data_IF_415310551533
#
_entry.id   IF_415310551533
#
_cell.length_a   1.000
_cell.length_b   1.000
_cell.length_c   1.000
_cell.angle_alpha   90.00
_cell.angle_beta   90.00
_cell.angle_gamma   90.00
#
_symmetry.space_group_name_H-M   'P 1'
#
loop_
_entity.id
_entity.type
_entity.pdbx_description
1 polymer ?
#
# COMPACT_ATOMS: atom_id res chain seq x y z
N UNK A 1 16.52 11.70 -9.33
CA UNK A 1 15.33 12.77 -9.60
C UNK A 1 14.68 13.42 -8.36
N UNK A 2 14.49 14.33 -7.64
CA UNK A 2 13.86 14.18 -6.62
C UNK A 2 12.37 15.09 -6.85
N UNK A 3 11.09 14.39 -6.69
CA UNK A 3 9.97 15.35 -6.68
C UNK A 3 10.18 16.53 -5.98
N UNK A 4 9.92 17.87 -6.69
CA UNK A 4 9.80 18.48 -5.93
C UNK A 4 8.04 19.27 -6.05
N UNK A 5 7.62 19.53 -4.45
CA UNK A 5 6.35 20.64 -4.37
C UNK A 5 6.33 21.76 -3.60
N UNK A 6 5.88 22.58 -4.53
CA UNK A 6 5.75 23.88 -4.13
C UNK A 6 4.89 24.76 -3.94
N UNK A 7 4.72 26.15 -4.33
CA UNK A 7 3.63 26.95 -4.38
C UNK A 7 2.38 26.12 -5.20
N UNK A 8 2.52 25.78 -6.51
CA UNK A 8 1.67 24.69 -7.57
C UNK A 8 0.69 24.11 -6.92
N UNK A 9 1.06 23.43 -5.66
CA UNK A 9 0.52 22.31 -5.80
C UNK A 9 0.02 23.28 -4.54
N UNK A 10 -1.40 23.19 -4.04
CA UNK A 10 -1.99 24.29 -2.62
C UNK A 10 -2.18 23.45 -1.70
N UNK A 11 -2.41 21.82 -2.21
CA UNK A 11 -2.65 20.72 -0.81
C UNK A 11 -1.22 19.98 -1.11
N UNK A 12 -1.19 18.78 -0.03
CA UNK A 12 -0.13 18.49 -0.55
C UNK A 12 -0.16 17.35 0.92
N UNK A 13 -0.49 16.12 0.66
CA UNK A 13 -0.47 14.94 1.52
C UNK A 13 0.87 14.06 1.49
N UNK A 14 1.31 13.67 2.54
CA UNK A 14 2.14 12.63 2.05
C UNK A 14 2.03 11.44 3.47
N UNK A 15 1.30 10.27 2.78
CA UNK A 15 1.29 8.75 3.46
C UNK A 15 2.43 8.42 3.68
N UNK A 16 2.62 7.57 4.69
CA UNK A 16 3.65 6.65 4.85
C UNK A 16 3.65 5.64 5.47
N UNK A 17 3.54 4.52 5.60
CA UNK A 17 3.28 3.39 6.26
C UNK A 17 4.80 2.86 6.73
N UNK A 18 5.56 2.86 7.85
CA UNK A 18 6.47 2.68 8.32
C UNK A 18 6.55 1.87 9.90
N UNK A 19 7.81 0.59 9.55
CA UNK A 19 8.10 -0.38 11.08
C UNK A 19 9.08 0.43 11.80
N UNK A 20 9.57 0.85 12.76
CA UNK A 20 10.92 1.27 13.05
C UNK A 20 11.52 -0.43 13.73
N UNK A 21 12.69 -0.83 13.28
CA UNK A 21 13.01 -2.24 13.64
C UNK A 21 14.34 -2.32 14.91
N UNK A 22 14.57 -0.91 15.32
CA UNK A 22 15.70 -0.53 16.10
C UNK A 22 14.80 0.25 16.83
N UNK A 23 15.57 0.53 17.97
CA UNK A 23 15.58 1.64 18.96
C UNK A 23 16.69 2.69 17.85
N UNK A 24 16.54 4.17 18.22
CA UNK A 24 17.83 4.63 17.69
C UNK A 24 19.35 4.56 18.21
N UNK A 25 20.21 4.73 17.70
CA UNK A 25 21.71 4.84 17.94
C UNK A 25 21.96 5.72 17.83
N UNK A 26 23.24 6.20 17.64
CA UNK A 26 23.58 7.69 17.20
C UNK A 26 23.39 8.10 16.49
N UNK A 27 22.39 9.37 15.94
CA UNK A 27 22.71 10.17 14.79
C UNK A 27 21.04 10.51 14.96
N UNK A 28 20.42 10.18 13.45
CA UNK A 28 19.11 11.00 13.26
C UNK A 28 18.27 9.90 12.38
N UNK A 29 17.07 9.88 12.43
CA UNK A 29 15.91 9.02 11.44
C UNK A 29 14.69 10.27 11.40
N UNK A 30 14.37 10.03 9.95
CA UNK A 30 13.21 10.78 9.91
C UNK A 30 12.35 10.73 8.19
N UNK A 31 10.98 11.50 8.57
CA UNK A 31 10.68 11.67 7.01
C UNK A 31 9.60 12.85 7.32
N UNK A 32 9.05 13.09 5.83
CA UNK A 32 8.68 13.91 5.91
C UNK A 32 8.90 14.97 4.48
N UNK A 33 8.31 16.26 4.75
CA UNK A 33 8.57 17.07 3.71
C UNK A 33 9.94 17.90 4.00
N UNK A 34 11.07 18.14 3.35
CA UNK A 34 12.37 18.75 3.30
C UNK A 34 12.51 20.00 2.27
N UNK A 35 12.93 21.49 2.28
CA UNK A 35 13.42 22.32 1.52
C UNK A 35 14.50 21.51 0.96
N UNK A 36 14.06 21.59 -0.83
CA UNK A 36 15.34 21.02 -1.54
C UNK A 36 16.35 21.96 -2.08
N UNK A 37 16.23 23.51 -1.50
CA UNK A 37 17.01 24.65 -2.21
C UNK A 37 18.50 24.73 -1.27
N UNK A 38 19.23 24.94 -2.02
CA UNK A 38 20.62 25.42 -1.81
C UNK A 38 20.74 26.87 -0.64
N UNK A 39 19.80 27.50 -0.84
CA UNK A 39 19.76 29.07 -0.14
C UNK A 39 19.86 29.16 1.23
N UNK A 40 20.82 29.32 1.91
CA UNK A 40 20.64 29.13 3.35
C UNK A 40 19.67 30.08 4.23
N UNK A 41 18.47 30.63 3.76
CA UNK A 41 17.76 31.93 4.07
C UNK A 41 16.52 31.09 5.09
N UNK A 42 16.19 30.27 4.93
CA UNK A 42 15.01 29.91 5.66
C UNK A 42 15.05 28.23 5.37
N UNK A 43 14.55 27.46 6.49
CA UNK A 43 14.48 26.66 7.02
C UNK A 43 12.72 26.05 6.87
N UNK A 44 12.09 25.23 5.53
CA UNK A 44 11.00 25.16 5.41
C UNK A 44 11.03 23.74 5.13
N UNK A 45 10.11 23.29 6.24
CA UNK A 45 10.22 21.70 6.59
C UNK A 45 8.80 21.37 7.32
N UNK A 46 8.29 19.83 6.75
CA UNK A 46 7.24 19.28 7.68
C UNK A 46 7.70 17.73 8.05
N UNK A 47 7.58 17.50 9.76
CA UNK A 47 8.63 16.06 9.39
C UNK A 47 8.39 15.22 10.67
N UNK A 48 8.12 14.20 10.93
CA UNK A 48 8.54 12.96 12.13
C UNK A 48 10.34 13.08 11.93
N UNK A 49 10.53 13.55 13.11
CA UNK A 49 12.31 12.83 13.31
C UNK A 49 12.94 13.27 14.77
N UNK A 50 13.71 12.00 14.42
CA UNK A 50 14.50 11.68 16.12
C UNK A 50 15.41 11.95 15.67
N UNK A 51 16.34 12.14 17.01
CA UNK A 51 17.91 12.74 16.73
C UNK A 51 18.19 12.20 18.27
N UNK A 52 19.38 11.29 18.50
CA UNK A 52 20.42 10.98 19.32
C UNK A 52 21.57 10.89 19.71
N UNK A 53 22.35 11.66 20.71
CA UNK A 53 23.66 11.70 20.64
C UNK A 53 24.44 11.55 21.77
N UNK A 54 25.24 11.21 22.35
CA UNK A 54 25.98 10.30 23.59
C UNK A 54 26.32 11.47 24.01
N UNK A 55 27.15 12.60 23.51
CA UNK A 55 27.68 13.43 24.38
C UNK A 55 27.00 14.53 24.90
N UNK A 56 25.91 14.88 24.23
CA UNK A 56 24.64 15.92 24.23
C UNK A 56 23.21 16.08 24.51
N UNK A 57 22.79 15.49 25.59
CA UNK A 57 21.41 14.60 26.36
C UNK A 57 20.00 15.85 25.64
N UNK A 58 20.68 17.27 25.28
CA UNK A 58 20.03 18.13 24.80
C UNK A 58 19.85 18.17 23.48
N UNK A 59 20.69 17.53 22.43
CA UNK A 59 20.74 17.31 20.95
C UNK A 59 19.87 15.69 20.65
N UNK A 60 19.44 15.17 21.82
CA UNK A 60 18.44 14.25 22.17
C UNK A 60 17.35 14.24 22.37
N UNK A 61 16.57 14.21 21.39
CA UNK A 61 14.94 14.26 20.66
C UNK A 61 13.89 13.88 19.69
N UNK A 62 12.76 13.30 20.24
CA UNK A 62 11.99 13.15 19.19
C UNK A 62 10.69 14.15 19.11
N UNK A 63 10.71 14.48 18.02
CA UNK A 63 9.86 15.59 17.46
C UNK A 63 8.59 15.28 16.61
N UNK A 64 7.92 16.19 16.66
CA UNK A 64 6.72 16.33 15.08
C UNK A 64 6.73 17.62 14.90
N UNK A 65 6.45 18.46 13.56
CA UNK A 65 6.22 19.53 13.31
C UNK A 65 6.52 20.62 11.95
N UNK A 66 6.38 21.13 12.27
CA UNK A 66 6.66 22.25 10.77
C UNK A 66 7.72 23.64 11.15
N UNK A 67 8.59 24.18 10.45
CA UNK A 67 9.15 25.44 10.20
C UNK A 67 8.88 25.91 9.13
N UNK A 68 8.88 27.38 9.18
CA UNK A 68 8.43 27.86 7.93
C UNK A 68 9.04 29.14 8.28
N UNK A 69 10.25 29.32 7.92
CA UNK A 69 11.21 30.75 7.92
C UNK A 69 11.89 30.44 9.58
N UNK A 70 11.48 31.75 10.20
CA UNK A 70 11.47 31.66 11.69
C UNK A 70 10.35 31.14 12.79
N UNK A 71 9.29 30.76 11.87
CA UNK A 71 7.86 30.31 12.87
C UNK A 71 8.57 28.75 12.66
N UNK A 72 8.15 28.26 14.15
CA UNK A 72 8.25 26.92 14.26
C UNK A 72 6.66 26.29 15.28
N UNK A 73 6.38 24.86 15.06
CA UNK A 73 5.77 24.47 15.64
C UNK A 73 5.91 22.90 15.64
N UNK A 74 6.14 22.42 16.89
CA UNK A 74 6.57 21.41 16.91
C UNK A 74 5.92 20.93 18.37
N UNK A 75 5.45 19.42 18.42
CA UNK A 75 5.46 18.11 19.94
C UNK A 75 6.05 17.52 19.74
N UNK A 76 6.65 17.04 21.06
CA UNK A 76 7.03 16.00 21.72
C UNK A 76 6.69 14.75 20.46
N UNK A 77 6.95 13.41 20.41
CA UNK A 77 6.66 12.44 19.97
C UNK A 77 7.38 11.24 20.68
N UNK A 78 6.54 9.90 21.02
CA UNK A 78 7.48 9.07 20.92
C UNK A 78 7.23 8.08 20.24
N UNK A 79 8.15 7.36 19.42
CA UNK A 79 7.86 6.52 18.65
C UNK A 79 7.36 5.24 18.94
N UNK A 80 6.65 4.50 18.24
CA UNK A 80 6.75 3.32 18.42
C UNK A 80 7.82 2.20 18.19
N UNK A 81 8.19 1.27 18.42
CA UNK A 81 9.45 0.92 17.76
C UNK A 81 8.97 -0.66 18.33
N UNK A 82 8.90 -1.46 16.58
CA UNK A 82 8.09 -2.94 16.43
C UNK A 82 7.06 -2.56 16.30
N UNK A 83 6.65 -1.72 16.10
CA UNK A 83 5.21 -1.80 15.18
C UNK A 83 5.25 -0.97 13.99
N UNK A 84 4.03 -1.38 13.11
CA UNK A 84 3.61 -0.95 12.08
C UNK A 84 2.55 0.64 12.07
N UNK A 85 3.23 1.29 11.55
CA UNK A 85 2.34 2.68 11.88
C UNK A 85 2.60 3.52 10.47
N UNK A 86 1.06 3.85 10.15
CA UNK A 86 0.61 4.69 9.48
C UNK A 86 0.85 6.50 9.59
N UNK A 87 1.97 7.39 9.19
CA UNK A 87 2.26 8.16 9.36
C UNK A 87 1.61 9.11 7.93
N UNK A 88 0.80 10.35 8.47
CA UNK A 88 0.59 11.37 7.56
C UNK A 88 1.22 12.92 7.54
N UNK A 89 1.07 13.81 6.78
CA UNK A 89 1.25 14.85 6.87
C UNK A 89 0.41 15.44 5.76
N UNK A 90 -0.09 16.41 5.96
CA UNK A 90 -1.06 17.15 5.39
C UNK A 90 -0.59 18.70 4.81
N UNK A 91 0.05 19.54 4.37
CA UNK A 91 -0.05 20.88 4.14
C UNK A 91 -0.88 21.44 2.99
N UNK A 92 -1.32 22.49 3.84
CA UNK A 92 -2.83 23.26 2.60
C UNK A 92 -2.55 24.71 2.99
N UNK A 93 -2.26 24.92 1.83
CA UNK A 93 -1.90 27.24 1.40
C UNK A 93 -2.87 27.44 1.80
N UNK A 94 -3.94 27.14 1.29
CA UNK A 94 -5.53 27.84 1.32
C UNK A 94 -5.79 28.15 3.18
N UNK A 95 -6.03 27.34 3.91
CA UNK A 95 -6.20 27.14 5.11
C UNK A 95 -5.08 27.48 5.85
N UNK A 96 -3.55 27.52 5.48
CA UNK A 96 -2.25 27.63 6.19
C UNK A 96 -2.20 26.77 7.35
N UNK A 97 -1.84 25.41 7.43
CA UNK A 97 -1.96 24.44 7.84
C UNK A 97 -1.45 23.04 7.63
N UNK A 98 -0.56 22.76 8.39
CA UNK A 98 0.00 21.71 8.44
C UNK A 98 -0.53 20.98 9.53
N UNK A 99 -0.82 19.39 9.38
CA UNK A 99 -1.72 18.58 10.14
C UNK A 99 -0.59 17.38 10.14
N UNK A 100 -0.21 16.93 11.25
CA UNK A 100 -0.15 15.48 11.21
C UNK A 100 -0.86 14.23 11.98
N UNK A 101 -0.93 13.29 11.32
CA UNK A 101 -1.61 12.09 11.84
C UNK A 101 -0.59 10.98 12.24
N UNK A 102 -1.09 9.87 13.05
CA UNK A 102 -0.38 8.69 13.47
C UNK A 102 -1.60 7.61 13.47
N UNK A 103 -1.87 6.58 12.56
CA UNK A 103 -3.02 5.58 12.57
C UNK A 103 -4.33 6.37 12.42
N UNK A 104 -4.35 7.67 11.57
CA UNK A 104 -5.52 8.00 11.73
C UNK A 104 -6.00 8.85 12.40
N UNK A 105 -5.42 9.17 13.94
CA UNK A 105 -5.62 10.15 14.98
C UNK A 105 -4.71 11.68 14.62
N UNK A 106 -5.50 12.46 14.83
CA UNK A 106 -4.84 13.78 14.77
C UNK A 106 -3.61 13.93 16.00
N UNK A 107 -2.89 14.15 15.68
CA UNK A 107 -1.39 14.35 16.65
C UNK A 107 -0.96 15.47 16.77
N UNK A 108 -0.98 16.64 15.46
CA UNK A 108 -0.45 18.37 15.76
C UNK A 108 -1.39 18.59 14.47
N UNK A 109 -2.05 19.73 14.97
CA UNK A 109 -2.77 20.74 13.66
C UNK A 109 -1.92 22.02 13.89
N UNK A 110 -1.05 22.78 13.03
CA UNK A 110 -0.33 23.84 13.15
C UNK A 110 -1.24 25.03 12.18
N UNK A 111 -1.44 25.93 13.74
CA UNK A 111 -2.33 27.30 13.21
C UNK A 111 -1.76 28.53 12.71
N UNK A 112 -2.08 28.85 11.09
CA UNK A 112 -1.19 29.23 10.66
C UNK A 112 -0.29 29.08 9.59
N UNK A 113 0.62 27.79 9.94
CA UNK A 113 1.82 27.79 9.53
C UNK A 113 1.90 26.72 8.94
N UNK A 114 2.49 26.77 7.31
CA UNK A 114 2.05 25.99 6.05
C UNK A 114 3.07 26.45 5.23
N UNK A 115 4.17 25.56 5.42
CA UNK A 115 6.08 25.52 4.01
C UNK A 115 5.26 25.56 2.92
N UNK A 116 5.78 27.27 2.40
CA UNK A 116 5.29 27.45 0.67
C UNK A 116 6.14 27.54 0.07
N UNK A 117 7.80 26.64 0.35
CA UNK A 117 8.57 26.57 -0.22
C UNK A 117 8.71 25.34 -1.03
N UNK A 118 10.23 25.39 -2.29
CA UNK A 118 9.92 24.00 -2.84
C UNK A 118 10.63 22.69 -1.90
N UNK A 119 9.58 22.02 -1.41
CA UNK A 119 9.66 20.47 -0.72
C UNK A 119 10.13 19.25 -1.55
N UNK A 120 11.03 18.79 -0.85
CA UNK A 120 11.07 17.03 -1.48
C UNK A 120 10.37 16.33 -0.24
N UNK A 121 9.85 15.16 -0.51
CA UNK A 121 10.04 14.24 0.19
C UNK A 121 11.57 13.44 0.54
N UNK A 122 11.23 13.45 1.61
CA UNK A 122 12.88 12.83 2.28
C UNK A 122 12.06 11.50 3.27
N UNK A 123 12.95 10.60 3.20
CA UNK A 123 13.01 9.54 4.60
C UNK A 123 14.49 8.85 4.74
N UNK A 124 14.67 8.95 6.16
CA UNK A 124 16.60 8.71 5.98
C UNK A 124 16.52 8.05 7.34
N UNK A 125 17.49 7.73 7.59
CA UNK A 125 18.02 6.89 8.59
C UNK A 125 19.54 7.31 8.60
N UNK A 126 20.46 8.47 8.99
CA UNK A 126 21.84 8.18 9.28
C UNK A 126 22.93 8.79 10.26
N UNK A 127 23.86 8.96 10.59
CA UNK A 127 24.83 9.23 11.77
C UNK A 127 24.73 10.37 12.21
N UNK A 128 23.97 11.83 11.38
CA UNK A 128 23.88 13.31 11.37
C UNK A 128 23.05 13.43 12.26
N UNK A 129 23.24 14.23 13.07
CA UNK A 129 22.84 14.97 14.31
C UNK A 129 22.96 16.42 13.90
N UNK A 130 21.68 17.10 13.95
CA UNK A 130 21.59 18.85 14.00
C UNK A 130 21.42 19.66 15.09
N UNK A 131 22.50 20.47 15.64
CA UNK A 131 22.47 21.61 16.24
C UNK A 131 22.16 22.83 16.01
N UNK A 132 21.55 23.91 16.62
CA UNK A 132 21.28 25.05 16.04
C UNK A 132 22.40 26.05 16.27
N UNK A 133 23.09 25.70 17.27
CA UNK A 133 24.22 26.28 17.54
C UNK A 133 25.83 26.17 16.02
N UNK A 134 25.66 24.78 15.87
CA UNK A 134 27.14 24.00 15.08
C UNK A 134 26.49 23.62 13.95
N UNK A 135 25.37 23.56 13.46
CA UNK A 135 25.14 23.12 12.10
C UNK A 135 25.29 21.38 12.34
N UNK A 136 25.49 20.72 11.77
CA UNK A 136 25.34 19.38 11.03
C UNK A 136 26.55 18.57 11.58
N UNK A 137 26.66 17.65 12.73
CA UNK A 137 27.31 17.19 12.83
C UNK A 137 27.65 15.42 12.72
N UNK A 138 28.55 14.76 12.34
CA UNK A 138 27.95 13.23 11.96
C UNK A 138 29.05 12.47 13.39
N UNK A 139 28.49 11.68 13.60
CA UNK A 139 28.59 10.17 14.51
C UNK A 139 29.26 9.72 14.05
N UNK A 140 30.38 8.33 15.08
CA UNK A 140 30.74 7.94 15.06
C UNK A 140 29.37 6.87 14.77
N UNK A 141 29.88 6.17 13.45
CA UNK A 141 28.49 4.93 13.15
C UNK A 141 28.97 3.70 13.99
N UNK A 142 27.41 4.00 15.25
CA UNK A 142 27.28 2.89 16.21
C UNK A 142 26.61 1.46 15.82
N UNK A 143 26.80 0.90 15.07
CA UNK A 143 26.18 -0.44 14.44
C UNK A 143 24.92 -0.01 13.59
N UNK A 144 23.94 -1.32 13.30
CA UNK A 144 22.83 -1.26 12.26
C UNK A 144 21.52 -1.20 12.89
N UNK A 145 20.74 -0.09 12.04
CA UNK A 145 19.88 0.61 12.24
C UNK A 145 18.92 0.44 11.07
N UNK A 146 17.24 -0.19 11.31
CA UNK A 146 16.43 -0.64 10.41
C UNK A 146 15.35 0.34 10.55
N UNK A 147 14.64 0.99 9.09
CA UNK A 147 13.33 1.22 9.10
C UNK A 147 12.89 0.86 7.47
N UNK A 148 12.07 0.07 7.80
CA UNK A 148 10.68 -0.53 6.67
C UNK A 148 10.18 0.46 6.69
N UNK A 149 9.58 0.19 5.34
CA UNK A 149 8.90 1.24 4.58
C UNK A 149 7.82 0.25 3.70
N UNK A 150 6.82 0.05 3.96
CA UNK A 150 6.08 -0.58 2.90
C UNK A 150 5.35 0.58 1.79
N UNK A 151 4.80 1.66 2.18
CA UNK A 151 4.48 2.52 1.25
C UNK A 151 4.81 3.61 1.76
N UNK A 152 5.01 4.42 0.03
CA UNK A 152 4.50 6.28 0.25
C UNK A 152 3.55 6.36 -0.43
N UNK A 153 3.06 7.43 -0.42
CA UNK A 153 1.65 7.73 -0.91
C UNK A 153 1.94 9.46 -0.82
N UNK A 154 2.39 10.46 -2.10
CA UNK A 154 2.09 11.37 -2.05
C UNK A 154 0.66 11.79 -2.87
N UNK A 155 0.04 12.88 -2.42
CA UNK A 155 -1.07 13.45 -2.93
C UNK A 155 -0.97 15.13 -2.93
N UNK A 156 -1.17 15.26 -4.19
CA UNK A 156 -1.17 16.89 -4.21
C UNK A 156 -2.16 18.00 -4.81
N UNK A 157 -2.97 17.04 -4.33
CA UNK A 157 -4.89 17.64 -5.27
C UNK A 157 -6.16 17.32 -3.71
N UNK A 158 -6.38 18.05 -3.14
CA UNK A 158 -7.91 17.49 -2.35
C UNK A 158 -9.05 17.71 -3.18
N UNK A 159 -8.62 15.98 -3.77
CA UNK A 159 -9.81 15.64 -4.41
C UNK A 159 -9.46 13.99 -4.75
N UNK A 160 -9.82 12.92 -4.40
CA UNK A 160 -9.68 11.76 -4.70
C UNK A 160 -10.73 11.35 -5.90
N UNK A 161 -9.92 11.68 -6.79
CA UNK A 161 -10.33 10.54 -7.70
C UNK A 161 -9.69 9.21 -8.03
N UNK A 162 -10.47 8.28 -6.89
CA UNK A 162 -9.78 6.85 -7.71
C UNK A 162 -10.16 6.56 -9.18
N UNK A 163 -9.04 5.90 -9.54
CA UNK A 163 -9.20 5.55 -10.98
C UNK A 163 -10.76 4.74 -11.52
N UNK A 164 -11.43 5.77 -11.78
CA UNK A 164 -12.64 5.23 -12.26
C UNK A 164 -12.39 3.84 -13.51
N UNK A 165 -12.05 2.72 -12.95
CA UNK A 165 -12.16 2.02 -13.97
C UNK A 165 -13.17 1.97 -14.53
N UNK A 166 -13.63 2.18 -16.17
CA UNK A 166 -14.71 2.24 -16.87
C UNK A 166 -15.43 1.48 -16.24
N UNK A 167 -17.05 1.70 -15.93
CA UNK A 167 -17.91 0.94 -15.31
C UNK A 167 -18.02 0.41 -17.21
N UNK A 168 -17.71 -0.83 -16.83
CA UNK A 168 -17.49 -2.09 -17.93
C UNK A 168 -18.55 -2.81 -16.92
N UNK A 169 -19.86 -3.14 -18.33
CA UNK A 169 -20.94 -3.81 -17.38
C UNK A 169 -20.99 -5.21 -16.46
N UNK A 170 -19.75 -5.78 -16.68
CA UNK A 170 -18.76 -7.07 -15.79
C UNK A 170 -17.92 -6.58 -14.58
N UNK A 171 -17.85 -5.15 -14.10
CA UNK A 171 -16.77 -4.84 -12.92
C UNK A 171 -18.43 -4.16 -12.61
N UNK A 172 -18.83 -4.40 -11.31
CA UNK A 172 -19.68 -3.91 -10.51
C UNK A 172 -19.05 -3.10 -9.47
N UNK A 173 -18.02 -3.50 -8.81
CA UNK A 173 -17.55 -3.12 -7.88
C UNK A 173 -16.36 -3.38 -7.83
N UNK A 174 -15.18 -2.45 -7.83
CA UNK A 174 -13.81 -2.74 -7.56
C UNK A 174 -13.11 -1.15 -6.65
N UNK A 175 -12.22 -1.81 -5.81
CA UNK A 175 -11.52 -0.70 -4.51
C UNK A 175 -10.20 -1.48 -4.13
N UNK A 176 -9.16 -0.74 -4.67
CA UNK A 176 -7.82 -1.16 -4.18
C UNK A 176 -7.70 -0.32 -2.64
N UNK A 177 -7.38 -0.72 -1.99
CA UNK A 177 -7.13 -0.61 -0.45
C UNK A 177 -5.83 -0.21 -0.01
N UNK A 178 -4.91 -1.16 -0.40
CA UNK A 178 -3.79 -1.26 0.53
C UNK A 178 -3.35 -0.04 1.89
N UNK A 179 -4.48 -0.66 2.55
CA UNK A 179 -4.74 -0.15 3.94
C UNK A 179 -4.86 -0.73 4.83
N UNK A 180 -4.22 -0.78 6.44
CA UNK A 180 -4.61 -1.32 7.16
C UNK A 180 -5.72 -0.46 8.25
N UNK A 181 -6.41 -1.20 8.35
CA UNK A 181 -7.70 -0.45 9.03
C UNK A 181 -7.36 -0.99 9.89
N UNK A 182 -7.58 -0.21 11.16
CA UNK A 182 -6.96 0.64 12.46
C UNK A 182 -8.49 0.52 13.27
N UNK A 183 -8.15 -0.18 14.48
CA UNK A 183 -9.74 0.69 15.03
C UNK A 183 -9.30 0.19 16.80
N UNK A 184 -10.46 1.16 17.38
CA UNK A 184 -9.69 0.90 19.26
C UNK A 184 -10.78 0.49 19.35
N UNK A 185 -10.82 -1.12 19.72
CA UNK A 185 -11.79 -1.82 20.29
C UNK A 185 -13.12 -2.07 19.83
N UNK A 186 -13.60 -1.33 19.14
CA UNK A 186 -14.87 -1.79 18.72
C UNK A 186 -14.66 -1.65 17.00
N UNK A 187 -15.52 -2.62 16.67
CA UNK A 187 -15.16 -2.75 15.27
C UNK A 187 -16.05 -1.45 13.83
N UNK A 188 -15.32 -1.78 13.61
CA UNK A 188 -15.05 0.23 12.43
C UNK A 188 -15.56 -0.52 10.87
N UNK A 189 -16.46 0.57 10.11
CA UNK A 189 -17.27 0.05 9.01
C UNK A 189 -15.45 0.63 8.20
N UNK A 190 -14.96 0.06 7.24
CA UNK A 190 -13.99 -0.26 6.05
C UNK A 190 -14.47 1.10 5.13
N UNK A 191 -15.74 0.62 5.33
CA UNK A 191 -16.52 1.49 4.19
C UNK A 191 -17.42 1.04 3.75
N UNK A 192 -18.76 2.06 3.72
CA UNK A 192 -20.52 1.94 2.80
C UNK A 192 -19.78 1.80 1.04
N UNK A 193 -20.72 0.51 0.33
CA UNK A 193 -19.91 0.60 -0.92
C UNK A 193 -21.45 0.40 -1.41
N UNK A 194 -22.18 0.78 -2.81
CA UNK A 194 -22.95 0.56 -3.46
C UNK A 194 -22.92 0.19 -4.86
N UNK A 195 -23.31 -0.60 -5.88
CA UNK A 195 -23.19 -0.98 -6.68
C UNK A 195 -24.81 -1.84 -7.32
N UNK A 196 -24.56 -1.86 -8.50
CA UNK A 196 -25.97 -2.39 -9.16
C UNK A 196 -25.14 -3.50 -9.96
N UNK A 197 -26.41 -4.65 -9.95
CA UNK A 197 -26.44 -6.05 -10.78
C UNK A 197 -27.34 -5.55 -11.40
N UNK A 198 -27.16 -6.50 -12.85
CA UNK A 198 -27.98 -6.63 -14.36
C UNK A 198 -28.61 -8.03 -14.21
N UNK A 199 -28.17 -8.80 -13.39
CA UNK A 199 -28.30 -10.18 -13.07
C UNK A 199 -28.46 -10.92 -11.60
N UNK A 200 -28.64 -12.36 -11.38
CA UNK A 200 -29.51 -12.69 -10.34
C UNK A 200 -27.44 -13.32 -9.42
N UNK A 201 -26.69 -13.15 -10.61
CA UNK A 201 -25.31 -13.68 -9.47
C UNK A 201 -23.92 -12.65 -10.05
N UNK A 202 -23.58 -12.63 -8.74
CA UNK A 202 -22.08 -11.96 -8.85
C UNK A 202 -20.82 -12.99 -8.59
N UNK A 203 -19.50 -12.34 -9.11
CA UNK A 203 -18.47 -13.06 -8.03
C UNK A 203 -18.04 -12.05 -6.93
N UNK A 204 -18.00 -12.44 -5.67
CA UNK A 204 -17.41 -11.58 -4.62
C UNK A 204 -15.60 -12.01 -4.57
N UNK A 205 -14.66 -11.19 -4.93
CA UNK A 205 -13.28 -11.33 -4.27
C UNK A 205 -12.94 -10.27 -3.54
N UNK A 206 -12.19 -10.81 -2.30
CA UNK A 206 -11.48 -10.16 -1.42
C UNK A 206 -10.26 -10.40 -1.10
N UNK A 207 -9.19 -9.57 -1.51
CA UNK A 207 -8.08 -9.96 -0.93
C UNK A 207 -7.35 -9.59 0.11
N UNK A 208 -7.02 -10.20 1.59
CA UNK A 208 -6.57 -9.70 2.60
C UNK A 208 -5.71 -10.45 3.48
N UNK A 209 -4.87 -9.63 4.53
CA UNK A 209 -4.22 -10.31 4.97
C UNK A 209 -4.27 -10.05 7.26
N UNK A 210 -3.88 -10.84 8.11
CA UNK A 210 -4.41 -10.72 9.04
C UNK A 210 -2.99 -10.51 9.46
N UNK A 211 -2.73 -8.85 10.17
CA UNK A 211 -1.16 -8.17 10.85
C UNK A 211 -0.71 -8.73 11.97
N UNK A 212 0.36 -9.60 12.26
CA UNK A 212 1.08 -9.88 13.46
C UNK A 212 1.45 -9.12 13.98
N UNK A 213 0.74 -7.68 14.70
CA UNK A 213 0.61 -6.53 15.73
C UNK A 213 0.38 -7.71 17.33
N UNK A 214 -0.47 -8.62 17.54
CA UNK A 214 -1.26 -9.44 18.45
C UNK A 214 -1.31 -11.01 17.97
N UNK A 215 -1.40 -11.62 18.66
CA UNK A 215 -2.02 -13.07 18.20
C UNK A 215 -3.13 -12.89 17.57
N UNK A 216 -3.01 -13.89 16.80
CA UNK A 216 -4.29 -13.92 15.70
C UNK A 216 -5.73 -14.48 16.01
N UNK A 217 -6.59 -13.77 16.46
CA UNK A 217 -8.05 -13.38 16.92
C UNK A 217 -8.96 -13.50 16.17
N UNK A 218 -10.26 -13.29 16.96
CA UNK A 218 -11.50 -13.30 16.79
C UNK A 218 -11.61 -11.87 16.04
N UNK A 219 -10.93 -10.84 16.52
CA UNK A 219 -11.03 -9.32 16.78
C UNK A 219 -10.57 -9.01 15.35
N UNK A 220 -9.36 -9.52 14.84
CA UNK A 220 -8.79 -10.19 13.41
C UNK A 220 -9.65 -10.29 11.91
N UNK A 221 -10.73 -10.51 12.50
CA UNK A 221 -11.90 -10.77 12.01
C UNK A 221 -12.49 -10.03 10.83
N UNK A 222 -12.17 -9.75 9.28
CA UNK A 222 -12.88 -9.31 8.51
C UNK A 222 -14.38 -9.79 8.47
N UNK A 223 -15.01 -8.96 7.98
CA UNK A 223 -16.89 -9.27 7.55
C UNK A 223 -17.43 -8.58 6.51
N UNK A 224 -18.08 -9.26 5.63
CA UNK A 224 -18.85 -8.41 4.30
C UNK A 224 -20.54 -8.52 4.89
N UNK A 225 -20.94 -7.95 4.31
CA UNK A 225 -22.62 -7.95 4.99
C UNK A 225 -22.78 -7.14 3.49
N UNK A 226 -24.31 -7.92 2.76
CA UNK A 226 -24.79 -6.44 1.47
C UNK A 226 -26.67 -6.43 2.05
N UNK A 227 -26.74 -5.66 1.64
CA UNK A 227 -28.30 -5.32 2.00
C UNK A 227 -28.96 -5.05 3.61
N UNK A 228 -28.10 -5.19 3.86
CA UNK A 228 -28.42 -4.81 5.60
C UNK A 228 -29.36 -6.35 6.31
N UNK A 229 -28.36 -7.08 5.46
CA UNK A 229 -28.59 -8.93 6.29
C UNK A 229 -27.57 -8.98 7.31
N UNK A 230 -28.39 -9.48 8.27
CA UNK A 230 -27.82 -9.87 9.41
C UNK A 230 -26.96 -10.54 9.67
N UNK A 231 -26.96 -11.75 8.60
CA UNK A 231 -25.36 -12.83 8.30
C UNK A 231 -24.81 -12.27 7.45
N UNK A 232 -23.57 -12.87 7.42
CA UNK A 232 -22.47 -12.10 6.77
C UNK A 232 -22.20 -12.91 5.16
N UNK A 233 -22.31 -12.41 4.29
CA UNK A 233 -22.18 -13.13 3.24
C UNK A 233 -20.39 -13.65 2.95
N UNK A 234 -19.74 -12.79 3.17
CA UNK A 234 -18.42 -13.13 3.62
C UNK A 234 -17.77 -13.09 5.58
N UNK A 235 -17.02 -13.77 6.01
CA UNK A 235 -16.20 -13.82 7.17
C UNK A 235 -14.94 -14.43 6.72
N UNK A 236 -13.40 -13.72 7.19
CA UNK A 236 -12.42 -14.36 7.38
C UNK A 236 -12.09 -13.82 8.61
N UNK A 237 -11.71 -14.84 9.18
CA UNK A 237 -11.41 -15.13 10.84
C UNK A 237 -9.18 -15.07 10.39
N UNK A 238 -9.14 -13.78 11.55
CA UNK A 238 -7.53 -13.99 11.91
C UNK A 238 -6.51 -15.21 11.95
N UNK A 239 -7.47 -16.31 12.51
CA UNK A 239 -6.88 -17.07 12.78
C UNK A 239 -6.56 -18.19 11.33
N UNK A 240 -7.70 -18.12 10.17
CA UNK A 240 -7.63 -18.84 9.37
C UNK A 240 -6.26 -17.84 8.62
N UNK A 241 -6.38 -16.58 8.86
CA UNK A 241 -5.14 -15.74 7.25
C UNK A 241 -3.71 -16.53 8.63
N UNK A 242 -3.63 -16.66 9.96
CA UNK A 242 -2.44 -16.52 10.11
C UNK A 242 -1.36 -15.69 9.56
N UNK A 243 -1.41 -14.32 9.24
CA UNK A 243 -0.46 -13.75 8.55
C UNK A 243 -0.45 -13.48 7.21
N UNK A 244 -0.24 -14.85 6.59
CA UNK A 244 -1.08 -15.10 5.11
C UNK A 244 -1.85 -13.97 4.32
N UNK A 245 -1.49 -13.50 3.37
CA UNK A 245 -2.21 -13.09 1.99
C UNK A 245 -3.10 -14.10 1.58
N UNK A 246 -4.49 -13.86 1.91
CA UNK A 246 -5.46 -15.11 1.36
C UNK A 246 -6.32 -13.45 0.29
N UNK A 247 -6.53 -14.83 -0.79
CA UNK A 247 -7.96 -13.90 -1.70
C UNK A 247 -8.65 -15.16 -1.60
N UNK A 248 -10.10 -14.44 -0.72
CA UNK A 248 -11.38 -15.59 -0.69
C UNK A 248 -12.15 -14.85 -2.06
N UNK A 249 -12.73 -15.92 -3.11
CA UNK A 249 -13.50 -15.95 -3.80
C UNK A 249 -14.92 -16.64 -3.81
N UNK A 250 -15.89 -15.69 -4.03
CA UNK A 250 -17.48 -16.49 -3.37
C UNK A 250 -18.37 -15.44 -4.55
N UNK A 251 -18.95 -16.78 -4.96
CA UNK A 251 -20.35 -16.63 -6.06
C UNK A 251 -21.21 -16.32 -4.86
N UNK A 252 -22.13 -15.08 -5.40
CA UNK A 252 -23.38 -14.75 -4.55
C UNK A 252 -24.82 -14.98 -5.59
N UNK A 253 -25.62 -15.18 -4.49
CA UNK A 253 -27.41 -14.38 -5.45
C UNK A 253 -27.54 -13.73 -5.29
N UNK A 254 -27.81 -12.05 -5.61
CA UNK A 254 -28.06 -10.99 -5.85
C UNK A 254 -29.39 -10.90 -6.17
N UNK A 255 -30.49 -10.09 -5.98
CA UNK A 255 -31.52 -10.21 -7.21
C UNK A 255 -31.10 -8.71 -7.97
N UNK A 256 -31.54 -8.42 -9.27
CA UNK A 256 -31.40 -7.49 -10.10
C UNK A 256 -31.74 -6.38 -9.38
N UNK A 257 -30.55 -5.24 -9.86
CA UNK A 257 -31.05 -3.93 -9.08
C UNK A 257 -29.80 -3.30 -7.97
N UNK A 258 -29.81 -1.98 -6.88
CA UNK A 258 -29.51 -1.49 -6.51
C UNK A 258 -28.86 -2.62 -4.67
N UNK A 259 -27.49 -2.59 -4.99
CA UNK A 259 -27.19 -3.22 -3.28
C UNK A 259 -26.36 -2.15 -2.69
N UNK A 260 -26.25 -2.67 -1.38
CA UNK A 260 -25.14 -1.97 -0.72
C UNK A 260 -24.57 -2.93 0.19
N UNK A 261 -23.00 -2.78 0.06
CA UNK A 261 -21.99 -3.50 0.62
C UNK A 261 -21.31 -2.95 1.76
N UNK A 262 -21.77 -3.04 3.39
CA UNK A 262 -20.42 -3.06 4.24
C UNK A 262 -19.55 -3.95 4.60
N UNK A 263 -18.24 -3.52 4.51
CA UNK A 263 -17.32 -4.25 5.03
C UNK A 263 -16.95 -4.10 6.46
N UNK A 264 -16.86 -4.72 7.37
CA UNK A 264 -16.13 -4.09 8.40
C UNK A 264 -15.05 -5.06 8.73
N UNK A 265 -14.49 -4.66 9.93
CA UNK A 265 -13.27 -5.02 10.82
C UNK A 265 -12.93 -4.67 12.41
N UNK A 266 -12.64 -5.60 13.13
CA UNK A 266 -12.39 -5.60 14.83
C UNK A 266 -11.27 -4.91 14.79
N UNK A 267 -10.32 -5.55 14.16
CA UNK A 267 -8.54 -4.62 14.11
C UNK A 267 -8.07 -5.32 13.36
N UNK A 268 -7.37 -4.59 12.74
CA UNK A 268 -5.56 -4.68 11.88
C UNK A 268 -6.01 -5.93 10.97
N UNK A 269 -7.01 -6.17 9.94
CA UNK A 269 -6.35 -6.90 8.64
C UNK A 269 -6.26 -5.65 7.37
N UNK A 270 -5.11 -6.15 6.97
CA UNK A 270 -4.07 -5.53 5.51
C UNK A 270 -5.56 -5.64 4.98
N UNK A 271 -6.74 -4.96 4.07
CA UNK A 271 -6.98 -4.55 3.11
C UNK A 271 -6.12 -4.45 1.60
N UNK A 272 -6.16 -5.26 0.85
CA UNK A 272 -5.61 -4.93 -0.26
C UNK A 272 -6.32 -4.57 -1.64
N UNK A 273 -7.43 -5.57 -1.32
CA UNK A 273 -8.80 -5.15 -2.82
C UNK A 273 -9.91 -5.67 -2.32
N UNK A 274 -11.37 -5.40 -2.88
CA UNK A 274 -12.21 -6.00 -2.97
C UNK A 274 -13.17 -5.69 -4.68
N UNK A 275 -13.53 -6.90 -5.17
CA UNK A 275 -14.10 -7.00 -6.32
C UNK A 275 -15.14 -7.12 -6.72
N UNK A 276 -16.40 -7.00 -6.68
CA UNK A 276 -17.54 -7.25 -7.28
C UNK A 276 -17.96 -7.15 -9.01
N UNK A 277 -18.03 -8.61 -9.56
CA UNK A 277 -18.28 -8.99 -10.71
C UNK A 277 -19.65 -9.23 -11.62
N UNK A 278 -19.86 -8.96 -12.49
CA UNK A 278 -21.04 -9.79 -12.58
C UNK A 278 -20.79 -11.09 -13.50
N UNK A 279 -21.72 -12.34 -12.41
CA UNK A 279 -21.40 -13.31 -13.42
C UNK A 279 -21.81 -14.20 -14.46
N UNK A 280 -23.18 -12.84 -14.69
CA UNK A 280 -24.17 -13.23 -16.01
C UNK A 280 -23.70 -13.82 -16.95
N UNK A 281 -23.61 -15.18 -17.59
CA UNK A 281 -22.79 -15.62 -18.38
C UNK A 281 -21.50 -15.46 -18.64
N UNK A 282 -20.67 -15.51 -17.45
CA UNK A 282 -19.77 -15.83 -17.17
C UNK A 282 -18.36 -16.97 -16.88
N UNK A 283 -17.85 -16.87 -18.32
CA UNK A 283 -16.73 -18.42 -18.28
C UNK A 283 -15.44 -18.77 -17.09
N UNK A 284 -15.34 -19.15 -16.36
CA UNK A 284 -14.54 -19.15 -15.18
C UNK A 284 -13.17 -20.23 -16.65
N UNK A 285 -11.98 -19.28 -17.10
CA UNK A 285 -10.77 -19.97 -17.79
C UNK A 285 -10.04 -20.65 -16.44
N UNK A 286 -9.96 -19.71 -15.59
CA UNK A 286 -8.68 -19.98 -15.12
C UNK A 286 -8.82 -19.65 -13.49
N UNK A 287 -8.50 -20.55 -12.50
CA UNK A 287 -8.55 -20.04 -10.96
C UNK A 287 -8.07 -20.82 -10.36
N UNK A 288 -6.61 -19.83 -10.03
CA UNK A 288 -5.54 -21.00 -9.18
C UNK A 288 -4.81 -19.92 -8.27
N UNK A 289 -4.36 -20.64 -7.01
CA UNK A 289 -3.73 -20.35 -6.34
C UNK A 289 -2.62 -20.74 -6.03
N UNK A 290 -1.14 -21.02 -5.50
CA UNK A 290 -0.27 -21.75 -4.70
C UNK A 290 1.16 -20.50 -5.39
N UNK A 291 2.27 -21.46 -4.85
CA UNK A 291 3.35 -21.28 -5.40
C UNK A 291 3.79 -21.41 -6.54
N UNK A 292 4.31 -20.34 -7.44
CA UNK A 292 4.64 -20.32 -8.75
C UNK A 292 5.92 -20.81 -8.74
N UNK A 293 6.20 -21.99 -9.88
CA UNK A 293 7.47 -22.62 -10.26
C UNK A 293 8.50 -22.04 -11.29
N UNK A 294 9.67 -22.24 -11.36
CA UNK A 294 10.49 -21.37 -12.06
C UNK A 294 10.30 -21.57 -13.45
N UNK A 295 9.84 -22.25 -13.93
CA UNK A 295 9.60 -22.54 -15.63
C UNK A 295 8.50 -21.94 -15.95
N UNK A 296 8.76 -21.15 -17.15
CA UNK A 296 7.46 -20.97 -17.85
C UNK A 296 6.44 -21.65 -18.39
N UNK A 297 5.44 -21.70 -17.77
CA UNK A 297 4.48 -22.53 -17.70
C UNK A 297 2.84 -21.89 -18.61
N UNK A 298 2.55 -22.74 -19.11
CA UNK A 298 1.15 -22.46 -19.76
C UNK A 298 -0.28 -22.30 -18.92
N UNK A 299 -0.85 -21.64 -18.05
CA UNK A 299 -1.85 -21.70 -17.52
C UNK A 299 -3.35 -22.12 -18.18
N UNK A 300 -3.34 -21.66 -19.13
CA UNK A 300 -4.51 -21.35 -20.16
C UNK A 300 -4.27 -21.23 -21.30
N UNK A 301 -4.96 -21.59 -22.22
CA UNK A 301 -5.10 -22.23 -23.59
C UNK A 301 -6.27 -22.34 -24.16
N UNK A 302 -6.86 -21.21 -25.08
CA UNK A 302 -8.39 -21.45 -25.99
C UNK A 302 -8.68 -21.03 -27.01
N UNK A 303 -9.18 -21.34 -27.88
CA UNK A 303 -9.82 -20.39 -28.86
C UNK A 303 -10.97 -19.86 -28.32
N UNK A 304 -11.19 -18.75 -27.87
CA UNK A 304 -12.19 -17.86 -27.95
C UNK A 304 -11.82 -16.56 -27.47
N UNK A 305 -13.26 -16.32 -28.05
CA UNK A 305 -12.96 -14.60 -28.14
C UNK A 305 -14.23 -13.59 -27.53
N UNK A 306 -14.67 -12.68 -26.96
CA UNK A 306 -14.82 -12.00 -26.14
C UNK A 306 -14.21 -11.23 -25.15
N UNK A 307 -14.89 -10.54 -24.28
CA UNK A 307 -14.55 -9.63 -23.13
C UNK A 307 -13.82 -11.07 -22.27
N UNK A 308 -12.51 -10.13 -21.30
CA UNK A 308 -12.39 -10.65 -20.65
C UNK A 308 -11.86 -10.08 -19.05
N UNK A 309 -11.34 -10.59 -18.17
CA UNK A 309 -11.27 -10.20 -17.08
C UNK A 309 -10.03 -11.11 -16.32
N UNK A 310 -8.77 -10.83 -15.78
CA UNK A 310 -8.08 -10.95 -15.80
C UNK A 310 -7.35 -10.48 -14.33
N UNK A 311 -7.18 -11.29 -13.20
CA UNK A 311 -6.86 -10.51 -12.22
C UNK A 311 -5.86 -11.53 -11.57
N UNK A 312 -4.82 -10.68 -10.85
CA UNK A 312 -3.66 -11.33 -10.28
C UNK A 312 -3.62 -10.94 -8.73
N UNK A 313 -3.44 -11.90 -7.59
CA UNK A 313 -2.87 -11.47 -6.17
C UNK A 313 -1.61 -11.92 -6.22
N UNK A 314 -0.65 -11.03 -5.93
CA UNK A 314 0.48 -12.10 -6.10
C UNK A 314 1.72 -11.63 -4.77
N UNK A 315 1.86 -12.04 -3.66
CA UNK A 315 3.32 -12.13 -3.02
C UNK A 315 4.51 -12.57 -3.44
N UNK A 316 5.64 -11.96 -3.10
CA UNK A 316 7.08 -12.25 -3.21
C UNK A 316 7.94 -11.75 -1.94
N UNK A 317 8.37 -12.89 -1.37
CA UNK A 317 9.42 -12.91 -0.27
C UNK A 317 10.48 -12.69 -0.74
N UNK A 318 11.02 -11.39 -1.29
CA UNK A 318 12.06 -11.06 -1.37
C UNK A 318 12.56 -10.05 -0.10
N UNK A 319 13.40 -11.16 0.81
CA UNK A 319 14.00 -9.84 2.01
C UNK A 319 15.10 -8.93 1.41
N UNK A 320 15.37 -7.92 1.37
CA UNK A 320 16.09 -7.21 1.06
C UNK A 320 17.33 -7.42 1.57
N UNK A 321 18.38 -8.10 0.71
CA UNK A 321 19.56 -8.57 0.98
C UNK A 321 20.79 -7.17 1.27
N UNK A 322 20.48 -6.09 2.62
CA UNK A 322 20.86 -4.99 2.76
C UNK A 322 22.70 -5.75 3.32
N UNK A 323 23.35 -6.34 2.25
CA UNK A 323 25.05 -6.29 2.28
C UNK A 323 25.59 -4.39 2.09
N UNK A 324 25.89 -4.24 3.09
CA UNK A 324 26.72 -2.76 2.58
C UNK A 324 27.78 -2.73 2.42
N UNK A 325 28.41 -4.16 2.26
CA UNK A 325 30.00 -4.28 1.91
C UNK A 325 29.83 -4.85 0.53
N UNK A 326 29.17 -5.17 -0.69
CA UNK A 326 29.37 -5.60 -1.77
C UNK A 326 28.31 -4.56 -2.91
N UNK A 327 29.34 -4.47 -4.08
CA UNK A 327 28.74 -3.44 -5.16
C UNK A 327 27.18 -4.28 -5.49
N UNK A 328 26.51 -3.71 -5.80
CA UNK A 328 25.10 -4.08 -6.21
C UNK A 328 24.73 -5.09 -7.56
N UNK A 329 25.97 -5.64 -8.20
CA UNK A 329 26.00 -6.33 -9.30
C UNK A 329 26.00 -8.01 -8.75
N UNK A 330 25.67 -8.08 -7.12
CA UNK A 330 25.67 -9.78 -6.55
C UNK A 330 24.94 -9.21 -5.64
N UNK A 331 23.56 -8.89 -5.88
CA UNK A 331 22.29 -8.67 -5.01
C UNK A 331 21.24 -9.64 -5.82
N UNK A 332 21.45 -10.01 -7.07
CA UNK A 332 20.86 -10.34 -7.61
C UNK A 332 20.68 -11.86 -8.19
N UNK A 333 20.98 -12.87 -7.23
CA UNK A 333 21.10 -14.60 -7.88
C UNK A 333 19.53 -14.97 -6.74
N UNK A 334 18.60 -13.99 -6.26
CA UNK A 334 17.46 -15.08 -5.53
C UNK A 334 16.35 -14.12 -5.82
N UNK A 335 16.06 -13.52 -6.94
CA UNK A 335 14.83 -12.40 -7.10
C UNK A 335 13.51 -13.68 -7.62
N UNK A 336 12.68 -13.32 -6.37
CA UNK A 336 11.40 -13.65 -6.35
C UNK A 336 10.21 -12.95 -7.24
N UNK A 337 10.54 -13.45 -8.53
CA UNK A 337 9.62 -12.69 -9.51
C UNK A 337 8.70 -13.32 -10.13
N UNK A 338 7.28 -12.98 -10.58
CA UNK A 338 6.68 -13.15 -11.39
C UNK A 338 6.08 -12.55 -12.70
N UNK A 339 6.35 -13.38 -13.77
CA UNK A 339 5.99 -13.07 -15.42
C UNK A 339 4.58 -13.20 -15.29
N UNK A 340 3.38 -12.59 -15.65
CA UNK A 340 2.05 -13.24 -16.28
C UNK A 340 1.66 -12.30 -17.82
N UNK A 341 1.62 -13.48 -19.05
CA UNK A 341 1.46 -12.92 -19.83
C UNK A 341 0.58 -13.42 -20.51
N UNK A 342 -0.79 -12.60 -21.21
CA UNK A 342 -1.82 -12.97 -22.07
C UNK A 342 -1.22 -12.61 -23.19
N UNK A 343 -1.79 -13.52 -24.72
CA UNK A 343 -1.64 -12.99 -26.03
C UNK A 343 -2.16 -14.03 -26.53
N UNK A 344 -2.29 -13.51 -27.96
CA UNK A 344 -2.80 -14.38 -29.05
C UNK A 344 -2.26 -14.42 -29.77
N UNK A 345 -1.68 -15.91 -30.95
CA UNK A 345 -1.51 -16.27 -31.43
C UNK A 345 -1.38 -15.38 -32.71
N UNK A 346 -2.32 -14.16 -33.91
CA UNK A 346 -2.29 -13.35 -34.42
C UNK A 346 -1.51 -12.15 -34.20
N UNK A 347 -2.57 -11.35 -33.38
CA UNK A 347 -2.39 -9.97 -32.79
C UNK A 347 -1.24 -9.99 -31.82
N UNK A 348 -0.54 -10.80 -30.94
CA UNK A 348 0.40 -10.88 -30.17
C UNK A 348 0.13 -10.91 -28.74
N UNK A 349 0.95 -10.24 -27.80
CA UNK A 349 0.62 -9.78 -26.26
C UNK A 349 -0.67 -8.82 -26.31
N UNK A 350 -1.61 -9.04 -25.80
CA UNK A 350 -2.97 -8.62 -25.15
C UNK A 350 -2.36 -7.93 -23.62
N UNK A 351 -1.74 -8.89 -22.68
CA UNK A 351 -1.94 -8.50 -21.20
C UNK A 351 -0.17 -8.90 -21.04
N UNK A 352 0.77 -7.85 -20.18
CA UNK A 352 2.31 -8.61 -19.65
C UNK A 352 2.50 -7.62 -18.20
N UNK A 353 2.44 -8.46 -17.48
CA UNK A 353 2.49 -7.86 -16.20
C UNK A 353 3.77 -8.36 -15.59
N UNK A 354 4.05 -8.07 -14.90
CA UNK A 354 5.58 -8.04 -13.97
C UNK A 354 4.82 -7.62 -12.08
N UNK A 355 5.49 -8.66 -11.08
CA UNK A 355 5.68 -8.72 -9.91
C UNK A 355 6.95 -8.72 -9.33
N UNK A 356 7.75 -8.09 -9.45
CA UNK A 356 9.26 -8.21 -8.59
C UNK A 356 9.43 -8.17 -7.31
N UNK A 357 10.36 -8.78 -6.81
CA UNK A 357 10.54 -9.39 -5.43
C UNK A 357 10.82 -7.88 -4.41
N UNK A 358 12.00 -7.56 -5.18
CA UNK A 358 12.25 -6.31 -4.61
C UNK A 358 11.19 -4.81 -4.23
N UNK A 359 10.32 -5.14 -5.21
CA UNK A 359 8.71 -3.78 -5.25
C UNK A 359 7.95 -4.31 -4.22
N UNK A 360 7.72 -5.88 -3.96
CA UNK A 360 7.05 -5.99 -2.79
C UNK A 360 7.13 -6.76 -1.41
N UNK A 361 8.50 -7.09 -1.05
CA UNK A 361 8.89 -7.56 0.20
C UNK A 361 8.08 -8.04 0.57
N UNK A 362 7.66 -9.06 0.59
CA UNK A 362 6.53 -10.31 1.00
C UNK A 362 5.11 -9.91 1.51
N UNK A 363 4.82 -8.73 0.86
CA UNK A 363 3.49 -7.97 0.74
C UNK A 363 2.80 -8.15 -0.48
N UNK A 364 1.45 -8.32 -0.36
CA UNK A 364 0.61 -8.19 -1.59
C UNK A 364 0.41 -7.58 -2.74
N UNK A 365 0.67 -7.58 -4.01
CA UNK A 365 0.13 -6.78 -4.77
C UNK A 365 -0.79 -7.22 -5.55
N UNK A 366 -2.02 -6.80 -6.36
CA UNK A 366 -3.09 -6.96 -7.11
C UNK A 366 -3.03 -6.06 -8.53
N UNK A 367 -3.50 -6.70 -9.48
CA UNK A 367 -3.49 -5.83 -10.64
C UNK A 367 -4.41 -6.58 -11.51
N UNK A 368 -5.56 -5.93 -12.01
CA UNK A 368 -6.98 -6.27 -12.64
C UNK A 368 -6.57 -5.87 -14.67
N UNK A 369 -6.47 -6.64 -15.04
CA UNK A 369 -6.82 -5.78 -16.26
C UNK A 369 -8.44 -6.39 -17.18
N UNK A 370 -9.16 -5.71 -17.77
CA UNK A 370 -10.44 -5.97 -18.57
C UNK A 370 -9.96 -5.72 -20.31
N UNK A 371 -10.24 -6.36 -20.83
CA UNK A 371 -10.08 -6.37 -22.44
C UNK A 371 -11.02 -7.30 -23.10
N UNK A 372 -10.46 -7.53 -24.56
CA UNK A 372 -11.27 -8.46 -25.66
C UNK A 372 -10.19 -9.16 -26.01
N UNK A 373 -10.57 -10.64 -25.85
CA UNK A 373 -9.96 -11.66 -26.56
C UNK A 373 -10.07 -11.33 -28.26
N UNK A 374 -9.48 -11.28 -29.15
CA UNK A 374 -9.37 -11.43 -30.47
C UNK A 374 -10.05 -13.02 -31.06
N UNK A 375 -10.70 -12.80 -32.02
CA UNK A 375 -10.55 -14.76 -32.20
C UNK A 375 -9.01 -15.28 -32.87
N UNK A 376 -9.15 -16.25 -32.87
CA UNK A 376 -7.93 -17.52 -32.51
C UNK A 376 -7.49 -17.56 -30.81
N UNK A 377 -6.27 -18.28 -31.01
CA UNK A 377 -5.83 -19.29 -29.95
C UNK A 377 -5.01 -17.86 -29.27
N UNK A 378 -5.99 -18.00 -27.82
CA UNK A 378 -5.19 -17.07 -26.92
C UNK A 378 -4.86 -17.69 -25.64
N UNK A 379 -3.87 -17.43 -24.89
CA UNK A 379 -2.88 -18.36 -24.24
C UNK A 379 -2.44 -17.24 -23.05
N UNK A 380 -2.66 -18.36 -21.67
CA UNK A 380 -1.93 -17.11 -20.89
C UNK A 380 -0.72 -18.14 -19.83
N UNK A 381 0.25 -17.44 -20.25
CA UNK A 381 1.62 -18.09 -19.54
C UNK A 381 2.02 -16.95 -18.28
N UNK A 382 2.80 -18.21 -17.48
CA UNK A 382 3.40 -17.41 -16.56
C UNK A 382 4.93 -17.80 -16.21
N UNK A 383 5.49 -17.17 -15.86
CA UNK A 383 7.16 -17.13 -15.44
C UNK A 383 7.47 -17.17 -14.34
N UNK A 384 8.11 -17.55 -13.30
CA UNK A 384 8.57 -17.54 -12.19
C UNK A 384 10.18 -17.65 -11.89
N UNK A 385 10.82 -16.77 -11.21
CA UNK A 385 11.84 -16.83 -10.85
C UNK A 385 11.97 -16.61 -9.01
N UNK A 386 12.87 -17.74 -8.18
CA UNK A 386 12.45 -18.02 -6.70
C UNK A 386 11.44 -18.63 -6.82
N UNK A 387 10.73 -18.07 -5.88
CA UNK A 387 9.47 -18.52 -4.46
C UNK A 387 7.95 -17.91 -4.90
N UNK A 388 7.62 -16.69 -5.73
CA UNK A 388 6.51 -15.99 -5.60
C UNK A 388 5.46 -16.60 -5.29
N UNK A 389 4.99 -16.49 -4.73
CA UNK A 389 3.54 -16.87 -4.14
C UNK A 389 2.07 -15.99 -5.18
N UNK A 390 1.04 -16.61 -5.39
CA UNK A 390 0.57 -16.47 -6.14
C UNK A 390 -0.88 -16.87 -4.83
N UNK A 391 -1.25 -15.76 -4.52
CA UNK A 391 -2.34 -15.66 -3.74
C UNK A 391 -3.76 -16.63 -4.26
N UNK A 392 -4.08 -15.36 -5.54
CA UNK A 392 -4.85 -15.89 -6.71
C UNK A 392 -4.64 -15.51 -8.28
N UNK A 393 -4.72 -16.26 -8.83
CA UNK A 393 -5.19 -15.61 -10.39
C UNK A 393 -6.34 -16.44 -11.11
N UNK A 394 -6.88 -15.12 -11.66
CA UNK A 394 -8.07 -15.58 -12.48
C UNK A 394 -8.25 -15.37 -13.26
N UNK A 395 -8.56 -15.74 -14.83
CA UNK A 395 -9.21 -15.64 -15.61
C UNK A 395 -10.74 -15.86 -16.32
N UNK A 396 -11.74 -14.60 -16.32
CA UNK A 396 -12.94 -15.07 -17.02
C UNK A 396 -13.25 -13.85 -18.16
N UNK A 397 -14.04 -14.70 -19.31
CA UNK A 397 -14.48 -14.24 -19.86
C UNK A 397 -16.06 -14.45 -20.40
N UNK A 398 -16.58 -13.52 -21.22
CA UNK A 398 -17.79 -13.98 -21.62
C UNK A 398 -17.97 -13.90 -22.78
#
# INVERSE_FOLDING_TARGET
>A
FQNIYGKKYSYLSAEARIKLLSPLRLGSRGWGFWKSSKRKVHRSIAWFMQQKDAQNKRLSWSLVGTVDGKRRQVKPWQPDIDRWHVYRIERDLKTKTTRFWIDGKLYLNTNGLAPRERLSFHLWIDNQVYSKKDGIHRQQWSGSEAMVVDYVQIQTQRNLRKPEIPNTPRILFYRHFNRILWSSEESYSVGDYRFETPGDSVYLLLTARAEDLRPYDLADRLTVTIDKRNDPVLQVDGRLLKGKTRTVFKKLYLPHGAHQMHITAQATPLLYDVLILDATGAKMALNTQGQARAASQTLWQANVSGSYLLYAAVSANEAPEFDQIKAHAALETHDDDLYLNLQNERSGTLQNWSFCGNQIFGDCRTRLAVGVLPAGKNKLTVRAEGKPQINRLFLIYW
#
